data_IF_876098717520
#
_entry.id   IF_876098717520
#
_cell.length_a   1.000
_cell.length_b   1.000
_cell.length_c   1.000
_cell.angle_alpha   90.00
_cell.angle_beta   90.00
_cell.angle_gamma   90.00
#
_symmetry.space_group_name_H-M   'P 1'
#
loop_
_entity.id
_entity.type
_entity.pdbx_description
1 polymer ?
#
# COMPACT_ATOMS: atom_id res chain seq x y z
N UNK A 1 -10.57 3.14 25.76
CA UNK A 1 -11.64 1.95 25.35
C UNK A 1 -12.62 3.44 24.80
N UNK A 2 -13.32 4.52 25.64
CA UNK A 2 -13.97 5.70 25.29
C UNK A 2 -13.53 6.63 24.05
N UNK A 3 -12.30 6.54 24.13
CA UNK A 3 -11.55 7.62 22.72
C UNK A 3 -11.76 7.08 21.79
N UNK A 4 -11.68 5.44 21.77
CA UNK A 4 -11.93 4.45 20.69
C UNK A 4 -13.77 4.87 20.04
N UNK A 5 -14.54 4.31 21.15
CA UNK A 5 -15.93 4.61 20.64
C UNK A 5 -16.38 5.55 19.71
N UNK A 6 -15.45 6.78 20.20
CA UNK A 6 -15.52 8.42 20.14
C UNK A 6 -15.27 8.72 18.88
N UNK A 7 -13.96 8.05 18.29
CA UNK A 7 -13.37 8.14 17.12
C UNK A 7 -14.41 7.29 16.08
N UNK A 8 -14.97 5.96 16.15
CA UNK A 8 -15.89 4.82 15.51
C UNK A 8 -16.87 6.11 15.24
N UNK A 9 -17.69 6.47 16.12
CA UNK A 9 -18.88 7.37 16.04
C UNK A 9 -18.72 8.71 14.92
N UNK A 10 -17.49 9.38 14.92
CA UNK A 10 -16.97 10.41 14.34
C UNK A 10 -16.90 9.84 13.12
N UNK A 11 -16.04 8.79 12.71
CA UNK A 11 -16.08 8.35 11.35
C UNK A 11 -17.26 7.78 10.94
N UNK A 12 -18.36 7.13 11.52
CA UNK A 12 -19.35 6.62 11.43
C UNK A 12 -20.39 7.75 10.72
N UNK A 13 -20.47 8.63 11.57
CA UNK A 13 -21.15 10.43 11.29
C UNK A 13 -20.61 10.84 9.50
N UNK A 14 -18.96 10.73 9.63
CA UNK A 14 -18.78 11.31 8.24
C UNK A 14 -19.02 10.80 6.94
N UNK A 15 -18.86 8.95 7.74
CA UNK A 15 -19.95 8.09 6.21
C UNK A 15 -20.98 8.60 5.70
N UNK A 16 -21.60 8.35 7.33
CA UNK A 16 -23.12 8.37 7.14
C UNK A 16 -23.00 9.86 6.09
N UNK A 17 -22.78 10.73 6.01
CA UNK A 17 -22.95 12.33 5.90
C UNK A 17 -22.21 12.60 4.52
N UNK A 18 -21.39 11.58 4.25
CA UNK A 18 -20.74 11.74 2.88
C UNK A 18 -21.38 11.67 1.88
N UNK A 19 -22.62 11.17 1.35
CA UNK A 19 -23.10 10.67 0.37
C UNK A 19 -24.15 12.09 -0.32
N UNK A 20 -24.80 12.88 0.95
CA UNK A 20 -25.38 13.97 1.44
C UNK A 20 -24.82 14.87 0.91
N UNK A 21 -23.19 15.03 1.24
CA UNK A 21 -22.50 16.18 0.49
C UNK A 21 -21.63 16.16 -0.20
N UNK A 22 -21.98 14.57 -0.73
CA UNK A 22 -21.21 14.38 -2.04
C UNK A 22 -21.69 14.91 -3.47
N UNK A 23 -23.24 14.82 -2.95
CA UNK A 23 -24.29 14.94 -3.96
C UNK A 23 -24.67 16.61 -3.66
N UNK A 24 -24.74 17.56 -3.15
CA UNK A 24 -24.58 18.66 -2.61
C UNK A 24 -23.47 19.20 -2.91
N UNK A 25 -22.29 18.42 -3.14
CA UNK A 25 -20.81 18.96 -3.86
C UNK A 25 -21.46 19.37 -4.83
N UNK A 26 -21.54 18.41 -6.03
CA UNK A 26 -22.16 18.31 -7.28
C UNK A 26 -22.97 19.18 -7.85
N UNK A 27 -24.24 19.61 -6.51
CA UNK A 27 -25.04 20.30 -7.06
C UNK A 27 -24.73 21.61 -7.07
N UNK A 28 -23.44 22.65 -6.26
CA UNK A 28 -23.03 23.68 -6.22
C UNK A 28 -21.71 23.95 -6.63
N UNK A 29 -21.02 22.95 -7.39
CA UNK A 29 -20.03 22.88 -8.34
C UNK A 29 -20.61 23.59 -9.55
N UNK A 30 -21.75 22.60 -10.17
CA UNK A 30 -22.51 23.72 -11.05
C UNK A 30 -23.07 25.27 -11.11
N UNK A 31 -23.23 25.69 -9.47
CA UNK A 31 -23.28 27.16 -9.65
C UNK A 31 -21.95 27.73 -9.34
N UNK A 32 -20.66 27.53 -9.22
CA UNK A 32 -19.58 28.58 -9.35
C UNK A 32 -19.48 29.46 -8.10
N UNK A 33 -20.19 28.92 -7.04
CA UNK A 33 -19.57 29.96 -6.24
C UNK A 33 -18.54 29.96 -5.04
N UNK A 34 -17.63 30.58 -4.82
CA UNK A 34 -16.03 30.66 -4.00
C UNK A 34 -15.93 30.28 -3.07
N UNK A 35 -17.12 30.78 -2.29
CA UNK A 35 -16.94 30.38 -0.90
C UNK A 35 -17.53 28.88 -0.61
N UNK A 36 -18.08 28.59 -0.89
CA UNK A 36 -18.24 26.93 -1.28
C UNK A 36 -17.21 25.70 -1.46
N UNK A 37 -16.35 26.06 -1.82
CA UNK A 37 -15.47 25.59 -2.83
C UNK A 37 -13.99 25.40 -1.40
N UNK A 38 -14.30 26.13 -0.46
CA UNK A 38 -13.48 26.28 0.36
C UNK A 38 -13.92 25.21 1.50
N UNK A 39 -15.33 25.47 2.02
CA UNK A 39 -15.78 24.51 3.21
C UNK A 39 -15.82 23.50 2.32
N UNK A 40 -15.71 23.26 1.13
CA UNK A 40 -15.83 21.83 0.47
C UNK A 40 -14.60 21.13 0.74
N UNK A 41 -13.29 21.60 1.01
CA UNK A 41 -11.91 21.13 1.11
C UNK A 41 -11.59 21.21 2.18
N UNK A 42 -12.12 21.15 3.42
CA UNK A 42 -12.09 20.90 4.29
C UNK A 42 -12.91 19.76 5.11
N UNK A 43 -14.11 19.46 3.92
CA UNK A 43 -14.80 18.21 4.43
C UNK A 43 -13.93 17.37 4.10
N UNK A 44 -13.42 16.42 3.07
CA UNK A 44 -12.57 15.63 2.89
C UNK A 44 -11.16 15.64 3.54
N UNK A 45 -10.70 16.47 3.78
CA UNK A 45 -9.65 16.69 5.18
C UNK A 45 -10.03 15.95 6.17
N UNK A 46 -10.83 16.66 6.67
CA UNK A 46 -11.83 15.71 7.65
C UNK A 46 -12.39 14.26 7.41
N UNK A 47 -12.66 13.93 6.73
CA UNK A 47 -12.84 12.44 6.69
C UNK A 47 -11.57 11.92 6.70
N UNK A 48 -10.47 12.11 5.83
CA UNK A 48 -9.23 11.36 5.30
C UNK A 48 -8.33 11.78 7.23
N UNK A 49 -8.64 12.44 7.60
CA UNK A 49 -8.09 12.55 9.30
C UNK A 49 -8.70 11.79 10.14
N UNK A 50 -10.00 11.45 10.18
CA UNK A 50 -10.68 10.41 10.84
C UNK A 50 -10.61 9.51 10.53
N UNK A 51 -10.24 9.12 9.11
CA UNK A 51 -9.87 7.29 9.17
C UNK A 51 -8.57 7.35 9.30
N UNK A 52 -7.55 8.33 9.47
CA UNK A 52 -5.89 7.97 9.90
C UNK A 52 -6.32 7.76 11.18
N UNK A 53 -7.22 8.52 12.06
CA UNK A 53 -7.60 8.89 13.37
C UNK A 53 -7.88 7.59 14.13
N UNK A 54 -8.72 6.92 13.21
CA UNK A 54 -9.29 5.51 13.40
C UNK A 54 -8.52 4.32 13.70
N UNK A 55 -7.52 4.26 12.15
CA UNK A 55 -6.25 3.64 11.71
C UNK A 55 -5.38 3.59 13.50
N UNK A 56 -4.97 4.56 13.91
CA UNK A 56 -3.89 4.55 14.93
C UNK A 56 -4.80 4.34 16.41
N UNK A 57 -5.83 4.60 16.38
CA UNK A 57 -6.60 4.04 17.54
C UNK A 57 -7.04 2.27 17.32
N UNK A 58 -7.13 1.98 16.35
CA UNK A 58 -7.36 0.97 16.20
C UNK A 58 -6.17 -0.32 16.29
N UNK A 59 -4.73 0.39 15.91
CA UNK A 59 -3.39 -0.13 16.20
C UNK A 59 -3.12 -0.35 17.36
N UNK A 60 -3.34 0.92 18.46
CA UNK A 60 -3.00 1.10 20.03
C UNK A 60 -3.95 -0.07 20.54
N UNK A 61 -5.20 0.31 20.10
CA UNK A 61 -6.25 -1.47 21.35
C UNK A 61 -6.24 -2.50 20.30
N UNK A 62 -5.29 -2.55 19.71
CA UNK A 62 -5.31 -3.71 18.64
C UNK A 62 -5.89 -4.41 17.79
N UNK A 63 -7.36 -3.44 17.38
CA UNK A 63 -8.48 -4.71 16.58
C UNK A 63 -7.59 -3.90 15.46
N UNK A 64 -8.58 -5.14 14.36
CA UNK A 64 -7.90 -5.30 13.26
C UNK A 64 -8.87 -5.74 12.13
N UNK A 65 -10.31 -5.83 12.62
CA UNK A 65 -11.45 -5.74 11.79
C UNK A 65 -12.08 -5.52 10.74
N UNK A 66 -11.72 -3.76 10.47
CA UNK A 66 -12.06 -2.91 9.71
C UNK A 66 -11.48 -2.07 9.07
N UNK A 67 -9.74 -2.80 9.52
CA UNK A 67 -8.86 -2.39 8.63
C UNK A 67 -8.79 -2.04 7.09
N UNK A 68 -9.29 -3.45 6.28
CA UNK A 68 -9.43 -3.79 4.92
C UNK A 68 -10.49 -2.48 4.04
N UNK A 69 -11.44 -1.96 5.48
CA UNK A 69 -12.79 -0.79 4.59
C UNK A 69 -11.91 0.09 4.94
N UNK A 70 -11.56 0.25 6.11
CA UNK A 70 -11.19 1.56 6.07
C UNK A 70 -10.35 2.23 5.37
N UNK A 71 -9.29 1.22 4.84
CA UNK A 71 -8.03 1.85 3.96
C UNK A 71 -8.61 1.28 2.55
N UNK A 72 -9.52 0.60 2.06
CA UNK A 72 -10.56 0.96 1.06
C UNK A 72 -10.82 2.08 0.53
N UNK A 73 -11.41 2.54 1.77
CA UNK A 73 -12.46 4.14 1.85
C UNK A 73 -11.36 5.01 1.85
N UNK A 74 -10.54 5.07 2.67
CA UNK A 74 -9.03 6.51 1.84
C UNK A 74 -8.87 6.16 0.78
N UNK A 75 -8.26 5.38 0.19
CA UNK A 75 -7.69 5.17 -1.18
C UNK A 75 -9.01 5.67 -2.32
N UNK A 76 -9.83 5.24 -1.85
CA UNK A 76 -11.03 5.78 -2.45
C UNK A 76 -10.85 7.50 -2.43
N UNK A 77 -11.09 7.94 -1.35
CA UNK A 77 -10.92 9.55 -0.86
C UNK A 77 -9.84 10.25 -2.12
N UNK A 78 -8.65 9.39 -1.66
CA UNK A 78 -7.62 9.78 -2.86
C UNK A 78 -8.15 10.25 -3.95
N UNK A 79 -8.06 9.13 -4.58
CA UNK A 79 -8.19 8.87 -6.07
C UNK A 79 -9.49 9.48 -6.72
N UNK A 80 -10.42 9.92 -5.71
CA UNK A 80 -11.78 10.72 -6.25
C UNK A 80 -11.61 11.91 -5.50
N UNK A 81 -11.34 12.19 -4.77
CA UNK A 81 -11.99 13.96 -4.33
C UNK A 81 -9.79 14.61 -3.88
N UNK A 82 -9.19 14.09 -4.36
CA UNK A 82 -7.28 14.58 -4.44
C UNK A 82 -7.20 14.67 -5.31
N UNK A 83 -6.97 13.48 -6.15
CA UNK A 83 -5.79 13.89 -7.40
C UNK A 83 -7.11 14.65 -8.44
N UNK A 84 -8.44 14.98 -8.83
CA UNK A 84 -8.60 15.99 -9.39
C UNK A 84 -8.41 17.27 -8.90
N UNK A 85 -8.02 17.58 -7.64
CA UNK A 85 -7.85 19.45 -7.23
C UNK A 85 -6.65 19.98 -7.85
N UNK A 86 -6.63 20.78 -8.38
CA UNK A 86 -5.30 21.60 -9.60
C UNK A 86 -4.28 22.12 -8.26
N UNK A 87 -5.05 22.24 -7.07
CA UNK A 87 -3.87 22.82 -6.14
C UNK A 87 -4.58 21.94 -4.90
N UNK A 88 -3.30 21.60 -4.24
CA UNK A 88 -3.56 20.56 -3.02
C UNK A 88 -2.97 21.43 -1.95
N UNK A 89 -3.81 21.87 -0.93
CA UNK A 89 -3.20 22.73 0.81
C UNK A 89 -2.37 21.73 1.38
N UNK A 90 -1.43 22.27 2.15
CA UNK A 90 -0.56 21.39 2.59
C UNK A 90 -0.60 20.51 3.32
N UNK A 91 -1.32 20.70 4.07
CA UNK A 91 -2.48 19.31 5.14
C UNK A 91 -2.49 18.22 4.41
N UNK A 92 -3.40 18.48 3.14
CA UNK A 92 -3.68 17.23 2.61
C UNK A 92 -2.39 16.70 2.02
N UNK A 93 -1.54 17.58 1.34
CA UNK A 93 -0.30 16.44 1.35
C UNK A 93 0.31 15.97 2.27
N UNK A 94 0.06 15.91 3.51
CA UNK A 94 0.70 15.51 4.56
C UNK A 94 0.01 14.49 4.86
N UNK A 95 -1.63 14.84 5.22
CA UNK A 95 -2.09 13.59 5.19
C UNK A 95 -2.29 12.14 4.36
N UNK A 96 -2.01 12.80 2.72
CA UNK A 96 -2.47 11.92 1.88
C UNK A 96 -0.58 10.95 2.15
N UNK A 97 0.42 11.56 2.26
CA UNK A 97 1.30 11.21 2.31
C UNK A 97 1.54 9.96 3.81
N UNK A 98 1.37 10.52 4.97
CA UNK A 98 1.14 9.87 5.95
C UNK A 98 -0.43 8.62 5.85
N UNK A 99 -0.54 8.76 5.28
CA UNK A 99 -1.83 7.54 4.55
C UNK A 99 -1.77 6.50 3.60
N UNK A 100 -0.94 7.21 2.74
CA UNK A 100 -0.12 6.29 1.53
C UNK A 100 1.45 5.43 2.34
N UNK A 101 1.88 6.09 3.66
CA UNK A 101 2.84 5.16 4.12
C UNK A 101 2.24 3.76 5.24
N UNK A 102 1.24 4.33 5.89
CA UNK A 102 0.32 3.16 6.31
C UNK A 102 -0.06 2.40 5.75
N UNK A 103 -0.82 2.74 4.21
CA UNK A 103 -0.97 1.84 3.28
C UNK A 103 -0.16 0.54 2.85
N UNK A 104 1.18 1.35 2.77
CA UNK A 104 2.25 0.46 2.09
C UNK A 104 2.60 -0.90 3.65
N UNK A 105 2.82 -0.09 4.43
CA UNK A 105 2.81 -1.20 5.68
C UNK A 105 1.54 -2.08 5.82
N UNK A 106 -0.25 -1.70 5.42
CA UNK A 106 -0.47 -2.78 5.46
C UNK A 106 -0.79 -3.61 4.77
N UNK A 107 -0.50 -3.25 3.53
CA UNK A 107 -0.40 -3.81 2.42
C UNK A 107 0.34 -5.14 2.43
N UNK A 108 1.85 -4.81 2.77
CA UNK A 108 2.77 -5.88 3.34
C UNK A 108 2.09 -6.94 3.72
N UNK A 109 0.95 -6.62 4.68
CA UNK A 109 0.64 -7.84 5.84
C UNK A 109 -1.04 -8.50 5.17
N UNK A 110 -1.51 -7.44 4.15
CA UNK A 110 -2.82 -8.06 3.46
C UNK A 110 -2.65 -9.37 3.50
N UNK A 111 -3.39 -10.24 3.37
CA UNK A 111 -3.64 -11.58 2.43
C UNK A 111 -4.33 -10.87 0.94
N UNK A 112 -3.41 -11.22 0.24
CA UNK A 112 -4.65 -11.05 -1.57
C UNK A 112 -5.89 -12.48 -1.67
N UNK A 113 -6.67 -11.41 -1.81
CA UNK A 113 -8.00 -12.27 -2.44
C UNK A 113 -7.73 -12.53 -3.98
N UNK A 114 -7.47 -13.70 -4.36
CA UNK A 114 -7.28 -14.31 -5.83
C UNK A 114 -8.16 -13.97 -6.22
N UNK A 115 -9.59 -13.87 -5.98
CA UNK A 115 -10.45 -13.45 -6.93
C UNK A 115 -10.85 -12.33 -7.46
N UNK A 116 -10.61 -11.19 -6.73
CA UNK A 116 -10.60 -9.88 -6.57
C UNK A 116 -9.18 -9.51 -7.17
N UNK A 117 -7.91 -10.13 -7.09
CA UNK A 117 -6.56 -9.03 -7.81
C UNK A 117 -6.75 -9.36 -8.83
N UNK A 118 -6.39 -7.99 -9.79
CA UNK A 118 -6.04 -7.22 -10.84
C UNK A 118 -4.94 -6.87 -10.87
N UNK A 119 -4.09 -7.30 -11.67
CA UNK A 119 -2.77 -6.65 -11.59
C UNK A 119 -2.87 -5.24 -12.77
N UNK A 120 -2.30 -3.98 -12.43
CA UNK A 120 -2.78 -2.96 -12.96
C UNK A 120 -2.63 -2.87 -14.63
N UNK A 121 -3.62 -2.29 -15.53
CA UNK A 121 -3.77 -2.59 -16.61
C UNK A 121 -2.68 -1.35 -17.55
N UNK A 122 -1.83 -1.07 -17.03
CA UNK A 122 -0.22 -0.49 -17.51
C UNK A 122 0.72 -1.19 -17.15
N UNK A 123 0.52 -1.71 -15.77
CA UNK A 123 1.82 -3.28 -15.67
C UNK A 123 1.70 -4.47 -16.37
N UNK A 124 0.61 -4.58 -16.53
CA UNK A 124 0.43 -5.80 -17.43
C UNK A 124 0.90 -5.41 -19.12
N UNK A 125 0.53 -3.93 -19.84
CA UNK A 125 0.73 -3.78 -20.97
C UNK A 125 2.80 -3.55 -20.65
N UNK A 126 3.62 -2.63 -20.12
CA UNK A 126 4.31 -2.40 -19.74
C UNK A 126 5.14 -3.97 -19.63
N UNK A 127 4.83 -4.50 -18.56
CA UNK A 127 5.80 -5.80 -17.92
C UNK A 127 5.37 -7.36 -18.26
N UNK A 128 4.30 -7.85 -18.70
CA UNK A 128 3.57 -8.47 -18.80
C UNK A 128 2.26 -9.37 -19.67
N UNK A 129 2.74 -8.04 -21.06
CA UNK A 129 2.04 -8.02 -22.31
C UNK A 129 1.77 -9.63 -22.82
N UNK A 130 2.81 -10.51 -22.19
CA UNK A 130 2.58 -11.74 -22.76
C UNK A 130 1.16 -12.95 -22.00
N UNK A 131 1.02 -12.30 -21.11
CA UNK A 131 0.10 -12.31 -20.21
C UNK A 131 -1.78 -12.19 -21.20
N UNK A 132 -1.43 -11.10 -22.25
CA UNK A 132 -2.72 -10.78 -22.62
C UNK A 132 -2.24 -11.89 -24.24
N UNK A 133 -3.93 -12.36 -24.46
CA UNK A 133 -4.33 -14.04 -25.65
C UNK A 133 -3.50 -13.19 -26.91
N UNK A 134 -3.57 -12.05 -27.53
CA UNK A 134 -3.38 -11.23 -28.31
C UNK A 134 -1.57 -11.06 -28.31
N UNK A 135 -0.94 -11.61 -27.32
CA UNK A 135 0.42 -11.52 -27.52
C UNK A 135 1.16 -11.44 -29.19
N UNK A 136 1.75 -10.51 -29.81
CA UNK A 136 2.12 -11.11 -31.07
C UNK A 136 3.75 -10.91 -30.78
N UNK A 137 4.16 -12.37 -31.17
CA UNK A 137 5.92 -11.97 -30.74
C UNK A 137 6.96 -11.65 -32.07
N UNK A 138 6.10 -10.96 -32.80
CA UNK A 138 6.78 -10.29 -33.94
C UNK A 138 6.99 -8.51 -34.15
N UNK A 139 6.22 -8.17 -33.24
CA UNK A 139 6.32 -6.32 -32.78
C UNK A 139 7.32 -6.02 -31.68
N UNK A 140 8.23 -7.62 -31.40
CA UNK A 140 8.82 -7.30 -30.41
C UNK A 140 10.46 -6.93 -30.89
N UNK A 141 10.59 -7.24 -32.39
CA UNK A 141 12.14 -7.46 -33.42
C UNK A 141 12.00 -5.67 -33.68
N UNK A 142 11.01 -5.16 -33.57
CA UNK A 142 11.54 -3.86 -34.42
C UNK A 142 11.54 -2.40 -33.46
N UNK A 143 11.58 -2.96 -31.64
CA UNK A 143 11.31 -1.93 -30.67
C UNK A 143 12.90 -2.08 -29.19
N UNK A 144 13.90 -2.81 -29.79
CA UNK A 144 15.22 -2.67 -29.20
C UNK A 144 16.25 -1.82 -29.30
N UNK A 145 15.49 -0.63 -29.93
CA UNK A 145 17.39 0.01 -30.66
C UNK A 145 16.18 1.96 -29.91
N UNK A 146 15.32 2.35 -29.50
CA UNK A 146 14.79 3.11 -28.53
C UNK A 146 14.07 2.82 -27.50
N UNK A 147 14.74 3.20 -26.37
CA UNK A 147 14.16 4.18 -25.70
C UNK A 147 14.97 4.36 -24.14
N UNK A 148 16.15 4.87 -23.92
CA UNK A 148 16.44 5.88 -22.66
C UNK A 148 16.11 6.97 -23.05
N UNK A 149 14.53 6.98 -22.15
CA UNK A 149 13.78 8.13 -21.40
C UNK A 149 12.63 7.94 -20.51
N UNK A 150 13.34 8.48 -19.10
CA UNK A 150 12.26 8.28 -17.64
C UNK A 150 10.90 8.78 -18.04
N UNK A 151 9.54 7.86 -18.07
CA UNK A 151 8.69 8.35 -18.04
C UNK A 151 7.83 8.18 -16.32
N UNK A 152 8.06 8.83 -15.64
CA UNK A 152 7.53 8.83 -14.17
C UNK A 152 7.60 10.57 -14.05
N UNK A 153 7.30 11.34 -15.13
CA UNK A 153 7.48 13.08 -14.73
C UNK A 153 6.84 13.81 -15.86
N UNK A 154 5.57 13.29 -16.26
CA UNK A 154 4.56 14.02 -17.14
C UNK A 154 3.09 14.05 -16.37
N UNK A 155 2.84 14.99 -14.97
CA UNK A 155 2.40 15.69 -15.03
C UNK A 155 2.58 17.27 -14.56
N UNK A 156 2.82 18.07 -15.40
CA UNK A 156 2.82 19.36 -15.08
C UNK A 156 4.44 20.54 -15.37
N UNK A 157 4.25 20.16 -16.58
CA UNK A 157 4.16 21.88 -17.17
C UNK A 157 4.28 22.28 -18.89
N UNK A 158 3.30 23.27 -19.23
CA UNK A 158 3.26 24.11 -20.59
C UNK A 158 4.11 24.79 -21.03
N UNK A 159 4.45 24.68 -22.35
CA UNK A 159 4.74 25.30 -23.72
C UNK A 159 6.33 25.54 -23.89
N UNK A 160 6.77 25.91 -25.02
CA UNK A 160 6.33 26.25 -26.59
C UNK A 160 7.30 26.06 -27.29
N UNK A 161 6.84 25.33 -28.89
CA UNK A 161 7.28 26.13 -29.84
C UNK A 161 8.11 25.83 -30.88
N UNK A 162 7.38 25.06 -32.38
CA UNK A 162 8.03 25.05 -33.44
C UNK A 162 9.62 24.02 -33.53
N UNK A 163 9.57 23.63 -35.06
CA UNK A 163 8.73 23.79 -36.25
C UNK A 163 9.64 22.24 -37.20
N UNK A 164 8.65 22.02 -38.39
CA UNK A 164 8.50 21.19 -39.49
C UNK A 164 10.40 20.05 -39.62
N UNK A 165 9.50 19.01 -40.17
CA UNK A 165 9.82 18.74 -41.30
C UNK A 165 10.01 17.22 -41.71
N UNK A 166 9.65 16.45 -42.80
CA UNK A 166 10.21 15.50 -43.97
C UNK A 166 9.68 14.13 -43.35
N UNK A 167 8.99 13.25 -44.32
CA UNK A 167 8.93 12.74 -45.23
C UNK A 167 9.96 11.77 -45.61
N UNK A 168 9.48 10.40 -46.02
CA UNK A 168 9.03 9.82 -47.49
C UNK A 168 9.20 8.40 -47.08
N UNK A 169 8.27 7.90 -47.69
CA UNK A 169 8.06 6.73 -48.47
C UNK A 169 8.73 5.56 -48.39
N UNK A 170 8.36 4.04 -48.76
CA UNK A 170 7.38 3.13 -49.59
C UNK A 170 7.52 2.03 -49.27
N UNK A 171 6.79 0.85 -49.86
CA UNK A 171 6.93 -0.42 -50.51
C UNK A 171 7.50 -1.21 -49.32
N UNK A 172 6.87 -2.47 -50.40
CA UNK A 172 5.99 -3.31 -50.52
C UNK A 172 5.73 -4.43 -50.46
N UNK A 173 4.75 -5.21 -50.85
CA UNK A 173 4.47 -6.69 -51.11
C UNK A 173 5.17 -8.07 -50.63
N UNK A 174 4.60 -9.07 -50.73
CA UNK A 174 3.51 -9.78 -50.61
C UNK A 174 3.50 -11.46 -50.04
N UNK A 175 2.62 -11.79 -49.83
CA UNK A 175 2.23 -13.38 -50.40
C UNK A 175 1.87 -14.39 -49.33
N UNK A 176 1.29 -14.68 -49.25
CA UNK A 176 0.23 -15.68 -48.42
C UNK A 176 1.00 -17.22 -48.51
N UNK A 177 1.06 -17.97 -47.35
CA UNK A 177 0.69 -19.33 -47.62
C UNK A 177 0.07 -19.55 -46.62
N UNK A 178 -1.30 -20.54 -46.51
CA UNK A 178 -2.33 -21.19 -45.63
C UNK A 178 -1.55 -22.27 -45.15
N UNK A 179 -1.26 -22.50 -44.10
CA UNK A 179 -1.72 -24.06 -43.06
C UNK A 179 -2.32 -23.92 -42.23
N UNK A 180 -3.55 -24.42 -42.49
CA UNK A 180 -4.50 -24.76 -40.98
C UNK A 180 -3.98 -25.89 -40.57
N UNK A 181 -3.61 -25.77 -39.13
CA UNK A 181 -3.20 -27.29 -38.42
C UNK A 181 -3.62 -26.81 -36.88
N UNK A 182 -5.54 -26.50 -36.47
CA UNK A 182 -6.11 -26.75 -35.51
C UNK A 182 -5.70 -26.73 -34.03
N UNK A 183 -5.83 -25.47 -33.36
CA UNK A 183 -6.23 -24.77 -32.48
C UNK A 183 -6.92 -25.69 -31.61
N UNK A 184 -6.63 -26.28 -30.25
CA UNK A 184 -7.56 -26.45 -29.46
C UNK A 184 -7.79 -25.08 -28.58
N UNK A 185 -9.69 -24.79 -29.10
CA UNK A 185 -10.27 -23.58 -28.61
C UNK A 185 -10.68 -23.66 -27.63
N UNK A 186 -9.98 -22.76 -26.27
CA UNK A 186 -10.91 -22.44 -25.08
C UNK A 186 -12.00 -21.57 -25.37
N UNK A 187 -13.17 -22.02 -26.01
CA UNK A 187 -14.43 -21.58 -26.14
C UNK A 187 -15.44 -22.82 -26.00
N UNK A 188 -15.57 -22.94 -24.48
CA UNK A 188 -16.77 -23.51 -24.02
C UNK A 188 -16.37 -23.81 -22.14
N UNK A 189 -16.74 -22.25 -21.73
CA UNK A 189 -17.64 -22.24 -20.73
C UNK A 189 -18.10 -20.58 -20.18
N UNK A 190 -18.23 -20.18 -21.68
CA UNK A 190 -19.27 -18.74 -21.46
C UNK A 190 -20.58 -19.13 -22.15
N UNK A 191 -21.23 -19.36 -21.98
CA UNK A 191 -23.15 -18.83 -22.22
C UNK A 191 -23.37 -20.60 -22.78
N UNK A 192 -24.02 -21.07 -22.16
CA UNK A 192 -25.47 -21.44 -22.72
C UNK A 192 -26.85 -20.73 -22.20
N UNK A 193 -27.28 -20.41 -23.46
CA UNK A 193 -28.35 -19.14 -24.12
C UNK A 193 -29.95 -19.41 -23.04
N UNK A 194 -29.95 -18.07 -22.71
CA UNK A 194 -31.49 -17.81 -22.37
C UNK A 194 -31.88 -16.32 -22.69
N UNK A 195 -32.01 -15.41 -23.55
CA UNK A 195 -32.68 -14.08 -23.56
C UNK A 195 -32.75 -13.24 -22.89
N UNK A 196 -32.15 -12.75 -22.47
CA UNK A 196 -32.55 -11.60 -21.67
C UNK A 196 -31.23 -10.83 -20.46
N UNK A 197 -31.06 -9.33 -21.59
CA UNK A 197 -29.93 -8.23 -20.85
C UNK A 197 -29.71 -8.77 -19.43
N UNK A 198 -28.95 -9.22 -18.81
CA UNK A 198 -28.09 -9.84 -17.69
C UNK A 198 -26.57 -9.20 -17.46
N UNK A 199 -26.95 -7.86 -16.86
CA UNK A 199 -26.04 -6.48 -16.56
C UNK A 199 -25.23 -7.67 -15.45
N UNK A 200 -23.94 -7.87 -15.58
CA UNK A 200 -22.80 -8.51 -14.93
C UNK A 200 -22.56 -7.51 -13.33
N UNK A 201 -22.93 -8.08 -12.32
CA UNK A 201 -22.71 -7.61 -10.73
C UNK A 201 -21.78 -8.23 -10.42
N UNK A 202 -20.69 -7.41 -10.60
CA UNK A 202 -19.87 -8.00 -9.37
C UNK A 202 -19.85 -8.53 -7.91
N UNK A 203 -19.80 -9.40 -7.33
CA UNK A 203 -19.53 -9.96 -5.48
C UNK A 203 -18.60 -9.63 -5.21
N UNK A 204 -17.96 -8.23 -4.93
CA UNK A 204 -17.34 -7.80 -4.02
C UNK A 204 -18.63 -7.00 -3.43
N UNK A 205 -18.51 -6.57 -1.95
CA UNK A 205 -19.50 -5.40 -0.99
C UNK A 205 -19.46 -4.06 -2.20
N UNK A 206 -19.60 -3.94 -3.28
CA UNK A 206 -19.85 -3.01 -3.51
C UNK A 206 -21.34 -2.04 -2.98
N UNK A 207 -20.89 -1.58 -2.40
CA UNK A 207 -21.87 -0.26 -1.28
C UNK A 207 -22.58 0.28 -2.50
N UNK A 208 -23.24 -0.10 -3.48
CA UNK A 208 -24.09 0.66 -4.15
C UNK A 208 -25.62 1.62 -3.69
N UNK A 209 -25.37 2.74 -3.29
CA UNK A 209 -25.66 3.51 -2.70
C UNK A 209 -27.69 4.14 -3.50
N UNK A 210 -27.40 3.02 -4.83
CA UNK A 210 -28.78 2.74 -5.10
C UNK A 210 -29.50 1.70 -5.34
N UNK A 211 -30.79 1.70 -3.82
CA UNK A 211 -31.63 1.14 -3.76
C UNK A 211 -31.55 0.02 -2.67
N UNK A 212 -32.17 0.97 -1.91
CA UNK A 212 -32.34 0.76 -0.23
C UNK A 212 -33.59 0.94 0.21
N UNK A 213 -34.81 0.11 0.08
CA UNK A 213 -35.97 -0.36 0.22
C UNK A 213 -35.83 -1.60 1.18
N UNK A 214 -34.95 -2.04 1.42
CA UNK A 214 -34.86 -3.26 2.55
C UNK A 214 -33.85 -2.90 4.07
N UNK A 215 -33.42 -2.40 4.31
CA UNK A 215 -32.62 -2.03 5.49
C UNK A 215 -33.37 -1.27 6.94
N UNK A 216 -35.24 -0.96 6.57
CA UNK A 216 -35.56 -0.15 6.74
C UNK A 216 -36.18 -0.84 8.37
N UNK A 217 -36.19 -2.07 7.97
CA UNK A 217 -37.03 -3.36 9.11
C UNK A 217 -35.91 -3.48 10.41
N UNK A 218 -34.76 -3.26 10.44
CA UNK A 218 -34.02 -3.16 11.05
C UNK A 218 -33.41 -2.62 12.14
N UNK A 219 -34.23 -0.86 11.87
CA UNK A 219 -33.68 0.20 13.00
C UNK A 219 -35.20 0.50 13.33
N UNK A 220 -36.71 0.09 13.29
CA UNK A 220 -37.18 0.22 13.62
C UNK A 220 -37.62 0.62 15.36
N UNK A 221 -36.58 1.26 16.34
CA UNK A 221 -37.43 1.34 17.57
C UNK A 221 -36.19 2.93 18.02
N UNK A 222 -37.07 3.62 17.69
CA UNK A 222 -37.46 4.85 18.35
C UNK A 222 -37.42 5.71 17.19
N UNK A 223 -38.87 5.81 16.80
CA UNK A 223 -39.92 7.29 16.44
C UNK A 223 -40.06 7.58 17.69
N UNK A 224 -39.93 9.11 17.66
CA UNK A 224 -40.61 9.91 17.79
C UNK A 224 -39.95 11.69 18.18
N UNK A 225 -39.60 12.23 17.22
CA UNK A 225 -40.42 13.87 17.40
C UNK A 225 -39.60 14.70 15.76
N UNK A 226 -40.99 14.79 15.15
CA UNK A 226 -41.27 16.12 14.87
C UNK A 226 -40.39 17.34 13.75
N UNK A 227 -40.19 17.17 12.88
CA UNK A 227 -40.55 18.25 11.69
C UNK A 227 -39.70 20.03 11.98
N UNK A 228 -38.93 20.12 11.49
CA UNK A 228 -38.83 21.37 10.80
C UNK A 228 -37.77 21.64 9.87
N UNK A 229 -37.93 22.47 8.63
CA UNK A 229 -36.59 22.60 7.89
C UNK A 229 -35.26 23.65 7.87
N UNK A 230 -34.79 23.66 8.20
CA UNK A 230 -33.31 24.00 8.40
C UNK A 230 -31.98 23.35 7.93
N UNK A 231 -31.81 23.27 6.79
CA UNK A 231 -30.68 22.66 5.75
C UNK A 231 -29.27 23.97 6.37
N UNK A 232 -28.80 24.03 7.55
CA UNK A 232 -27.85 24.17 7.91
C UNK A 232 -27.03 23.27 7.97
N UNK A 233 -25.53 23.28 7.69
CA UNK A 233 -24.59 22.24 7.45
C UNK A 233 -24.50 22.74 9.13
N UNK A 234 -24.62 21.38 9.85
CA UNK A 234 -24.54 21.22 11.66
C UNK A 234 -23.07 21.28 11.39
N UNK A 235 -22.23 21.88 11.54
CA UNK A 235 -20.82 22.24 11.97
C UNK A 235 -20.40 21.75 10.65
N UNK A 236 -19.31 22.24 10.01
CA UNK A 236 -18.00 22.55 9.41
C UNK A 236 -17.00 23.42 10.03
N UNK A 237 -16.18 22.98 11.31
CA UNK A 237 -15.29 23.65 12.06
C UNK A 237 -14.55 24.55 10.97
N UNK A 238 -14.29 26.04 10.65
CA UNK A 238 -13.78 26.56 9.83
C UNK A 238 -12.05 26.48 10.54
N UNK A 239 -11.05 25.72 10.19
CA UNK A 239 -9.87 25.17 10.38
C UNK A 239 -9.02 26.44 9.98
N UNK A 240 -8.75 27.84 10.70
CA UNK A 240 -7.46 28.88 10.82
C UNK A 240 -6.44 28.29 11.49
N UNK A 241 -5.73 27.06 10.80
CA UNK A 241 -4.50 26.72 11.00
C UNK A 241 -3.75 27.08 10.16
N UNK A 242 -2.98 27.98 9.74
CA UNK A 242 -1.62 28.23 9.10
C UNK A 242 -0.80 27.26 9.30
N UNK A 243 -0.51 26.62 8.86
CA UNK A 243 -0.05 25.35 9.04
C UNK A 243 1.59 26.20 8.19
N UNK A 244 2.83 25.64 8.42
CA UNK A 244 3.80 26.11 7.88
C UNK A 244 3.65 26.28 6.17
N UNK A 245 4.20 27.03 5.28
CA UNK A 245 3.61 27.28 3.97
C UNK A 245 4.69 26.27 3.06
N UNK A 246 5.23 25.53 3.86
CA UNK A 246 6.38 24.46 2.62
C UNK A 246 6.65 23.45 3.38
N UNK A 247 5.65 22.24 3.24
CA UNK A 247 6.18 20.89 3.83
C UNK A 247 6.31 20.18 2.44
N UNK A 248 7.71 19.83 1.89
CA UNK A 248 8.16 18.96 0.89
C UNK A 248 7.45 17.68 1.67
N UNK A 249 7.50 16.68 0.37
CA UNK A 249 7.10 15.27 0.40
C UNK A 249 8.42 15.12 1.52
N UNK A 250 9.87 15.37 1.13
CA UNK A 250 10.67 14.77 1.68
C UNK A 250 10.75 14.93 3.13
N UNK A 251 10.04 15.86 3.72
CA UNK A 251 10.20 16.13 5.62
C UNK A 251 9.19 15.26 5.78
N UNK A 252 8.17 14.69 5.16
CA UNK A 252 7.17 13.66 5.59
C UNK A 252 7.80 12.23 5.82
N UNK A 253 8.63 12.13 4.70
CA UNK A 253 9.49 10.87 5.04
C UNK A 253 10.44 10.96 6.15
N UNK A 254 10.90 12.05 6.62
CA UNK A 254 12.07 12.15 7.27
C UNK A 254 11.15 12.38 8.65
N UNK A 255 9.73 12.81 9.08
CA UNK A 255 9.02 12.29 10.20
C UNK A 255 9.56 11.11 10.65
N UNK A 256 9.02 9.77 9.47
CA UNK A 256 8.55 8.62 9.49
C UNK A 256 10.21 7.80 9.56
N UNK A 257 11.40 8.39 9.15
CA UNK A 257 12.71 7.92 9.41
C UNK A 257 13.29 7.11 8.27
N UNK A 258 12.71 6.92 7.16
CA UNK A 258 12.73 6.28 5.93
C UNK A 258 12.47 6.77 4.72
N UNK A 259 13.94 6.62 3.71
CA UNK A 259 14.07 7.20 2.81
C UNK A 259 12.94 6.89 1.77
N UNK A 260 12.50 7.64 0.73
CA UNK A 260 11.43 7.42 -0.27
C UNK A 260 11.67 6.46 -1.25
N UNK A 261 12.50 6.25 -1.40
CA UNK A 261 13.60 5.36 -2.79
C UNK A 261 13.15 3.76 -2.06
N UNK A 262 13.46 4.22 -0.98
CA UNK A 262 13.60 2.53 0.04
C UNK A 262 12.46 2.33 0.03
N UNK A 263 11.28 2.82 0.19
CA UNK A 263 9.92 3.31 0.65
C UNK A 263 9.45 2.49 -0.93
N UNK A 264 9.58 2.89 -1.67
CA UNK A 264 9.61 2.29 -3.07
C UNK A 264 9.57 1.51 -3.62
N UNK A 265 10.94 1.02 -3.52
CA UNK A 265 11.45 -0.12 -3.85
C UNK A 265 10.73 -1.20 -2.72
N UNK A 266 10.50 -0.96 -1.27
CA UNK A 266 9.75 -1.83 -0.62
C UNK A 266 8.11 -2.47 -1.07
N UNK A 267 7.50 -1.47 -1.57
CA UNK A 267 6.14 -1.09 -1.97
C UNK A 267 6.18 -1.83 -3.01
N UNK A 268 7.14 -1.71 -4.55
CA UNK A 268 7.44 -2.78 -5.59
C UNK A 268 7.82 -4.29 -5.03
N UNK A 269 8.52 -4.46 -4.37
CA UNK A 269 9.02 -5.77 -3.43
C UNK A 269 7.45 -6.87 -3.04
N UNK A 270 6.61 -5.78 -2.74
CA UNK A 270 5.42 -6.46 -1.84
C UNK A 270 4.31 -6.51 -3.29
N UNK A 271 4.30 -5.53 -4.07
CA UNK A 271 3.62 -5.46 -5.69
C UNK A 271 3.90 -7.44 -6.00
N UNK A 272 5.18 -7.16 -6.37
CA UNK A 272 6.13 -8.28 -7.05
C UNK A 272 5.73 -9.55 -6.35
N UNK A 273 5.69 -10.08 -4.93
CA UNK A 273 5.76 -11.11 -4.28
C UNK A 273 3.89 -11.36 -3.88
N UNK A 274 3.25 -9.99 -4.30
CA UNK A 274 1.57 -10.83 -4.41
C UNK A 274 1.53 -10.93 -5.99
N UNK A 275 2.25 -10.90 -7.00
CA UNK A 275 2.21 -11.18 -8.42
C UNK A 275 2.49 -12.91 -8.25
N UNK A 276 3.83 -13.01 -7.62
CA UNK A 276 4.40 -14.52 -7.64
C UNK A 276 3.22 -15.26 -7.55
N UNK A 277 2.56 -14.49 -5.65
CA UNK A 277 1.32 -15.72 -5.46
C UNK A 277 0.57 -15.90 -6.57
N UNK A 278 -0.20 -14.74 -7.19
CA UNK A 278 -1.09 -15.18 -8.35
C UNK A 278 -0.34 -16.18 -9.48
N UNK A 279 0.74 -16.05 -10.21
CA UNK A 279 1.32 -16.61 -11.00
C UNK A 279 1.13 -17.84 -10.73
N UNK A 280 1.34 -18.48 -9.40
CA UNK A 280 1.75 -19.94 -8.68
C UNK A 280 0.83 -20.59 -8.68
N UNK A 281 -0.11 -19.89 -8.21
CA UNK A 281 -2.25 -19.99 -8.03
C UNK A 281 -2.82 -20.33 -9.58
N UNK A 282 -1.80 -19.77 -10.48
CA UNK A 282 -2.83 -19.81 -11.82
C UNK A 282 -2.30 -20.62 -12.37
N UNK A 283 -0.98 -21.08 -12.11
CA UNK A 283 0.00 -21.98 -12.71
C UNK A 283 0.07 -21.32 -14.11
N UNK A 284 0.74 -19.80 -14.87
CA UNK A 284 0.76 -19.08 -15.49
C UNK A 284 2.34 -18.27 -14.85
N UNK A 285 3.53 -18.20 -15.66
CA UNK A 285 4.44 -17.61 -15.49
C UNK A 285 4.90 -16.72 -16.42
N UNK A 286 4.53 -15.16 -16.86
CA UNK A 286 5.50 -14.12 -17.72
C UNK A 286 6.83 -14.49 -16.82
N UNK A 287 7.07 -14.31 -18.98
CA UNK A 287 8.56 -14.27 -19.31
C UNK A 287 9.49 -13.74 -18.69
N UNK A 288 9.16 -12.18 -18.36
CA UNK A 288 9.77 -10.99 -18.05
C UNK A 288 9.93 -11.27 -16.03
N UNK A 289 9.35 -11.85 -15.52
CA UNK A 289 9.07 -11.69 -13.97
C UNK A 289 10.26 -12.46 -13.32
N UNK A 290 11.26 -13.24 -13.82
CA UNK A 290 12.16 -13.56 -13.49
C UNK A 290 13.34 -12.07 -13.49
N UNK A 291 13.10 -11.47 -14.81
CA UNK A 291 14.06 -10.47 -15.20
C UNK A 291 13.68 -9.38 -14.17
N UNK A 292 12.04 -8.72 -13.77
CA UNK A 292 11.91 -7.71 -12.70
C UNK A 292 12.08 -7.95 -11.18
N UNK A 293 12.16 -9.19 -11.16
CA UNK A 293 12.50 -9.96 -9.40
C UNK A 293 13.96 -10.05 -10.12
N UNK A 294 15.13 -9.67 -10.48
CA UNK A 294 16.34 -9.86 -10.15
C UNK A 294 16.62 -8.08 -10.09
N UNK A 295 15.78 -7.30 -11.23
CA UNK A 295 16.40 -5.92 -11.14
C UNK A 295 15.99 -5.59 -10.16
N UNK A 296 14.80 -5.77 -8.87
CA UNK A 296 14.55 -5.11 -8.20
C UNK A 296 15.18 -5.76 -6.84
N UNK A 297 15.75 -7.42 -6.72
CA UNK A 297 16.76 -7.67 -5.97
C UNK A 297 18.18 -7.19 -6.11
N UNK A 298 19.00 -6.31 -6.77
CA UNK A 298 19.87 -5.72 -7.31
C UNK A 298 19.14 -4.13 -6.69
N UNK A 299 18.59 -3.83 -7.16
CA UNK A 299 18.36 -2.10 -6.60
C UNK A 299 18.13 -2.36 -4.72
N UNK A 300 17.89 -3.33 -4.42
CA UNK A 300 17.68 -3.93 -2.90
C UNK A 300 19.32 -3.63 -3.11
N UNK A 301 19.98 -4.75 -3.04
CA UNK A 301 20.94 -5.04 -2.62
C UNK A 301 21.89 -3.70 -2.48
N UNK A 302 22.30 -3.07 -3.56
CA UNK A 302 23.29 -1.81 -3.82
C UNK A 302 22.20 -0.69 -3.02
N UNK A 303 20.91 -0.84 -2.70
CA UNK A 303 20.87 0.54 -2.51
C UNK A 303 21.56 0.91 -0.98
N UNK A 304 21.75 2.19 -0.68
CA UNK A 304 22.80 2.85 -0.01
C UNK A 304 22.18 4.44 -0.10
N UNK A 305 22.02 4.81 1.80
CA UNK A 305 21.79 6.00 1.94
C UNK A 305 22.91 7.43 1.62
N UNK A 306 23.72 6.97 1.08
CA UNK A 306 24.96 7.93 0.78
C UNK A 306 24.31 8.54 -0.91
N UNK A 307 23.92 7.54 -1.64
CA UNK A 307 23.56 7.77 -2.88
C UNK A 307 22.33 9.03 -3.15
N UNK A 308 21.55 9.13 -2.48
CA UNK A 308 20.23 10.19 -2.55
C UNK A 308 20.08 11.01 -1.58
N UNK A 309 20.49 12.18 -1.52
CA UNK A 309 19.58 13.62 -0.90
C UNK A 309 20.07 13.70 0.71
N UNK A 310 20.48 12.63 1.49
CA UNK A 310 20.22 12.61 2.76
C UNK A 310 22.30 12.16 2.63
N UNK A 311 22.89 13.36 3.50
CA UNK A 311 23.94 13.83 3.42
C UNK A 311 24.04 13.69 4.79
N UNK A 312 23.96 12.52 5.46
CA UNK A 312 24.25 11.90 6.91
C UNK A 312 25.68 11.43 6.90
N UNK A 313 25.77 12.83 8.12
CA UNK A 313 27.53 12.41 8.90
C UNK A 313 27.61 11.63 10.11
N UNK A 314 28.11 10.74 10.06
CA UNK A 314 27.84 9.57 10.86
C UNK A 314 28.58 10.05 12.17
N UNK A 315 29.49 11.58 12.38
CA UNK A 315 29.95 11.90 13.42
C UNK A 315 29.10 12.56 14.55
N UNK A 316 27.89 13.12 13.70
CA UNK A 316 26.65 13.73 14.26
C UNK A 316 25.89 12.19 14.75
N UNK A 317 25.44 12.09 16.29
CA UNK A 317 24.70 11.38 16.94
C UNK A 317 23.20 11.03 16.24
N UNK A 318 22.40 12.28 15.96
CA UNK A 318 21.02 12.36 15.19
C UNK A 318 21.45 11.34 14.09
N UNK A 319 22.32 11.82 13.14
CA UNK A 319 22.63 11.20 11.90
C UNK A 319 22.88 9.56 12.03
N UNK A 320 24.14 9.55 13.24
CA UNK A 320 24.05 8.03 13.33
C UNK A 320 22.85 6.85 14.02
N UNK A 321 21.84 7.72 14.82
CA UNK A 321 20.63 7.09 14.84
C UNK A 321 19.61 7.27 13.59
N UNK A 322 19.60 8.04 12.94
CA UNK A 322 18.88 8.19 11.58
C UNK A 322 19.39 6.56 10.50
N UNK A 323 20.71 6.61 10.31
CA UNK A 323 21.67 5.63 9.50
C UNK A 323 21.26 4.29 10.03
N UNK A 324 21.20 4.16 11.41
CA UNK A 324 21.15 2.90 12.20
C UNK A 324 19.68 2.24 11.87
N UNK A 325 18.23 3.52 12.11
CA UNK A 325 16.75 3.32 11.73
C UNK A 325 16.66 3.15 10.47
N UNK A 326 17.01 3.63 9.43
CA UNK A 326 16.79 2.77 7.91
C UNK A 326 18.10 1.40 7.32
N UNK A 327 18.66 1.92 8.24
CA UNK A 327 19.56 0.34 7.87
C UNK A 327 19.07 -0.61 8.71
N UNK A 328 18.35 -0.62 9.82
CA UNK A 328 17.68 -2.04 10.07
C UNK A 328 16.34 -2.11 8.96
N UNK A 329 15.30 -1.17 8.83
CA UNK A 329 14.45 -1.54 7.85
C UNK A 329 14.92 -1.68 6.68
N UNK A 330 16.12 -1.64 6.00
CA UNK A 330 16.98 -2.07 4.71
C UNK A 330 16.87 -3.61 4.61
N UNK A 331 17.35 -3.96 5.82
CA UNK A 331 18.42 -5.16 6.02
C UNK A 331 16.66 -5.82 6.36
N UNK A 332 15.51 -5.62 7.06
CA UNK A 332 14.79 -6.01 7.05
C UNK A 332 13.49 -6.38 5.81
N UNK A 333 14.26 -5.25 4.78
CA UNK A 333 13.63 -5.42 3.30
C UNK A 333 14.01 -6.70 2.16
N UNK A 334 15.44 -6.68 3.12
CA UNK A 334 15.95 -7.69 2.20
C UNK A 334 16.15 -9.29 2.67
N UNK A 335 15.39 -9.26 4.13
CA UNK A 335 15.25 -10.00 3.97
C UNK A 335 13.59 -11.13 3.76
N UNK A 336 12.75 -9.47 3.78
CA UNK A 336 11.16 -10.11 3.19
C UNK A 336 11.20 -10.44 1.60
N UNK A 337 12.01 -9.87 0.77
CA UNK A 337 12.51 -10.06 -0.47
C UNK A 337 12.87 -11.72 -0.72
N UNK A 338 14.04 -11.97 0.12
CA UNK A 338 14.57 -13.47 0.29
C UNK A 338 13.37 -14.44 0.83
N UNK A 339 12.61 -14.27 1.75
CA UNK A 339 11.74 -15.05 2.15
C UNK A 339 10.28 -14.90 0.94
N UNK A 340 10.00 -14.34 0.46
CA UNK A 340 8.95 -14.01 -0.11
C UNK A 340 9.15 -14.63 -1.68
N UNK A 341 10.54 -14.60 -2.85
CA UNK A 341 10.50 -14.55 -3.53
C UNK A 341 11.88 -15.87 -3.83
N UNK A 342 12.41 -16.53 -3.29
CA UNK A 342 13.12 -17.16 -3.61
C UNK A 342 12.54 -18.46 -3.20
N UNK A 343 12.68 -19.43 -4.28
CA UNK A 343 11.80 -20.86 -4.25
C UNK A 343 12.58 -21.96 -3.30
N UNK A 344 13.67 -22.15 -3.09
CA UNK A 344 14.47 -23.04 -1.78
C UNK A 344 14.92 -22.10 -1.12
N UNK A 345 14.22 -21.41 0.18
CA UNK A 345 14.33 -20.40 0.89
C UNK A 345 14.98 -21.14 2.29
N UNK A 346 16.15 -21.09 2.90
CA UNK A 346 16.74 -21.64 4.10
C UNK A 346 17.02 -20.83 4.92
N UNK A 347 16.12 -20.80 5.94
CA UNK A 347 16.48 -19.62 7.26
C UNK A 347 17.64 -19.77 7.49
N UNK A 348 18.70 -20.76 7.85
CA UNK A 348 19.78 -20.88 8.37
C UNK A 348 20.71 -20.20 7.42
N UNK A 349 20.99 -19.86 6.51
CA UNK A 349 21.90 -19.25 5.38
C UNK A 349 21.92 -17.67 5.47
N UNK A 350 20.27 -16.99 5.91
CA UNK A 350 20.27 -15.85 6.35
C UNK A 350 20.32 -14.92 7.47
N UNK A 351 21.28 -16.08 8.89
CA UNK A 351 20.95 -15.27 10.00
C UNK A 351 21.64 -14.07 10.13
N UNK A 352 22.64 -14.30 9.84
CA UNK A 352 23.78 -12.81 9.02
C UNK A 352 22.79 -11.58 9.26
N UNK A 353 21.89 -11.39 8.03
CA UNK A 353 21.40 -10.55 7.88
C UNK A 353 20.01 -10.57 9.18
N UNK A 354 19.48 -11.32 10.00
CA UNK A 354 18.96 -11.05 10.53
C UNK A 354 19.90 -10.58 12.05
N UNK A 355 21.04 -11.06 12.22
CA UNK A 355 22.02 -10.40 13.17
C UNK A 355 22.63 -8.87 13.07
N UNK A 356 22.70 -8.48 11.39
CA UNK A 356 22.51 -7.15 11.26
C UNK A 356 21.65 -5.87 11.67
N UNK A 357 20.08 -6.77 10.85
CA UNK A 357 18.80 -6.35 10.96
C UNK A 357 18.71 -5.83 12.53
N UNK A 358 19.10 -6.73 13.75
CA UNK A 358 18.63 -6.63 15.21
C UNK A 358 20.72 -5.39 15.69
N UNK A 359 21.27 -5.67 15.17
CA UNK A 359 22.59 -5.00 15.35
C UNK A 359 22.53 -3.65 15.09
N UNK A 360 21.58 -3.02 13.82
CA UNK A 360 21.09 -1.90 13.79
C UNK A 360 20.12 -1.09 14.61
N UNK A 361 19.20 -1.59 14.92
CA UNK A 361 17.74 -1.44 15.62
C UNK A 361 18.17 -1.36 17.01
N UNK A 362 18.88 -2.34 17.90
CA UNK A 362 19.66 -2.07 19.04
C UNK A 362 20.38 -0.67 19.15
N UNK A 363 21.07 -0.39 17.76
CA UNK A 363 22.03 0.87 18.04
C UNK A 363 21.06 2.28 18.09
N UNK A 364 19.77 1.87 16.73
CA UNK A 364 18.92 3.23 17.05
C UNK A 364 18.32 3.21 18.51
N UNK A 365 17.90 2.05 19.14
CA UNK A 365 17.40 2.47 20.38
C UNK A 365 18.27 2.68 21.43
N UNK A 366 19.94 2.82 22.03
CA UNK A 366 20.48 3.22 22.04
C UNK A 366 20.74 4.55 22.06
N UNK A 367 21.22 5.15 20.76
CA UNK A 367 21.20 6.23 20.54
C UNK A 367 20.35 7.35 20.99
N UNK A 368 18.89 6.89 20.06
CA UNK A 368 17.98 7.55 20.84
C UNK A 368 17.66 7.88 22.60
N UNK A 369 18.14 6.84 23.31
CA UNK A 369 17.94 7.07 24.66
C UNK A 369 18.96 8.55 24.67
N UNK A 370 20.42 7.74 24.48
CA UNK A 370 21.05 9.12 24.68
C UNK A 370 21.05 10.64 24.17
N UNK A 371 20.09 10.41 22.93
CA UNK A 371 19.37 11.89 22.61
C UNK A 371 18.03 11.83 23.26
N UNK A 372 17.74 11.50 24.10
CA UNK A 372 16.66 11.80 24.57
C UNK A 372 15.11 11.96 24.25
N UNK A 373 15.35 10.94 22.74
CA UNK A 373 14.45 11.44 21.92
C UNK A 373 13.25 10.42 21.95
N UNK A 374 11.94 10.55 21.94
CA UNK A 374 10.76 9.38 21.61
C UNK A 374 10.60 8.71 20.69
N UNK A 375 11.74 7.47 20.47
CA UNK A 375 11.71 7.18 19.10
C UNK A 375 10.78 5.80 19.52
N UNK A 376 9.95 5.66 17.85
CA UNK A 376 8.92 5.09 18.05
C UNK A 376 9.33 3.81 16.89
N UNK A 377 10.38 2.93 16.90
CA UNK A 377 10.71 2.06 15.85
C UNK A 377 9.25 1.10 15.50
N UNK A 378 9.37 0.95 13.76
CA UNK A 378 8.60 0.10 13.60
C UNK A 378 8.70 -1.43 14.50
N UNK A 379 7.37 -2.28 14.62
CA UNK A 379 7.43 -3.75 14.64
C UNK A 379 7.71 -4.60 13.55
N UNK A 380 7.51 -3.87 12.30
CA UNK A 380 7.63 -4.21 11.15
C UNK A 380 9.40 -5.19 11.28
N UNK A 381 10.14 -4.84 10.85
CA UNK A 381 11.60 -5.00 11.31
C UNK A 381 11.47 -5.88 12.10
N UNK A 382 11.16 -6.29 13.03
CA UNK A 382 10.94 -7.51 14.18
C UNK A 382 10.34 -8.27 13.34
N UNK A 383 9.05 -8.57 13.29
CA UNK A 383 8.28 -9.20 12.35
C UNK A 383 8.86 -10.32 11.06
N UNK A 384 9.54 -9.10 10.00
CA UNK A 384 10.72 -9.97 8.94
C UNK A 384 11.68 -10.61 9.71
N UNK A 385 12.59 -9.87 10.52
CA UNK A 385 13.77 -10.64 11.09
C UNK A 385 13.84 -11.79 12.52
N UNK A 386 12.69 -11.31 13.16
CA UNK A 386 11.81 -12.78 13.41
C UNK A 386 11.04 -14.18 12.75
N UNK A 387 10.74 -13.77 11.83
CA UNK A 387 10.17 -14.65 11.14
C UNK A 387 11.33 -15.72 10.49
N UNK A 388 12.32 -15.12 10.31
CA UNK A 388 13.34 -15.98 10.01
C UNK A 388 14.75 -16.32 10.78
N UNK A 389 14.17 -15.90 12.23
CA UNK A 389 15.25 -16.20 13.42
C UNK A 389 15.47 -17.81 13.57
N UNK A 390 16.66 -18.65 13.14
CA UNK A 390 16.84 -19.71 13.82
C UNK A 390 17.69 -19.87 15.12
N UNK A 391 17.27 -20.45 16.07
CA UNK A 391 18.03 -20.48 17.81
C UNK A 391 17.46 -19.86 18.65
N UNK A 392 17.34 -20.19 19.37
CA UNK A 392 16.92 -19.74 20.91
C UNK A 392 17.51 -17.97 21.57
N UNK A 393 18.83 -18.01 20.97
CA UNK A 393 19.53 -16.81 21.08
C UNK A 393 18.70 -15.93 20.54
N UNK A 394 18.48 -16.09 19.37
CA UNK A 394 18.20 -14.58 18.62
C UNK A 394 17.06 -14.83 18.49
N UNK A 395 16.00 -15.84 18.84
CA UNK A 395 14.55 -15.28 19.43
C UNK A 395 14.62 -14.72 20.58
N UNK A 396 15.26 -15.05 21.68
CA UNK A 396 15.50 -14.07 23.18
C UNK A 396 16.26 -12.96 23.37
N UNK A 397 16.98 -12.66 22.00
CA UNK A 397 17.52 -10.94 21.55
C UNK A 397 16.55 -10.37 21.41
N UNK A 398 15.21 -11.10 20.17
CA UNK A 398 14.19 -10.44 19.21
C UNK A 398 13.15 -9.65 20.74
N UNK A 399 13.06 -11.19 21.81
CA UNK A 399 12.09 -10.47 22.84
C UNK A 399 12.94 -9.38 23.65
N UNK A 400 13.97 -9.43 24.06
CA UNK A 400 14.83 -8.30 24.32
C UNK A 400 14.53 -7.14 24.05
N UNK A 401 14.84 -7.00 22.92
CA UNK A 401 14.23 -5.64 22.17
C UNK A 401 12.84 -4.84 21.86
N UNK A 402 12.09 -6.50 21.63
CA UNK A 402 10.06 -5.74 21.68
C UNK A 402 9.98 -5.40 23.11
N UNK A 403 10.67 -5.77 24.59
CA UNK A 403 10.20 -5.40 25.75
C UNK A 403 10.94 -4.08 26.05
N UNK A 404 11.92 -3.70 25.53
CA UNK A 404 12.45 -2.32 25.73
C UNK A 404 11.72 -0.95 25.77
N UNK A 405 11.63 0.28 26.50
CA UNK A 405 10.79 1.30 26.30
C UNK A 405 9.98 1.45 25.31
N UNK A 406 10.54 1.43 24.18
CA UNK A 406 10.60 2.60 23.16
C UNK A 406 9.20 1.58 22.71
N UNK A 407 9.25 0.24 22.31
CA UNK A 407 8.18 -0.81 22.41
C UNK A 407 6.83 -0.89 23.39
N UNK A 408 7.16 -0.53 24.88
CA UNK A 408 6.37 -0.51 25.66
C UNK A 408 5.35 0.66 25.60
N UNK A 409 5.81 2.08 24.83
CA UNK A 409 5.24 3.00 24.33
C UNK A 409 4.28 2.90 23.32
N UNK A 410 4.39 1.90 22.68
CA UNK A 410 3.68 1.72 21.21
C UNK A 410 1.84 0.99 21.47
N UNK A 411 1.50 0.24 20.28
CA UNK A 411 0.89 -1.12 20.20
C UNK A 411 1.45 -1.87 20.85
N UNK A 412 0.75 -3.03 21.38
CA UNK A 412 1.25 -4.21 21.99
C UNK A 412 1.85 -5.14 20.77
N UNK A 413 1.53 -4.99 20.01
CA UNK A 413 1.26 -5.69 18.46
C UNK A 413 1.10 -7.64 18.77
N UNK A 414 0.33 -7.79 20.21
CA UNK A 414 0.71 -9.00 19.91
C UNK A 414 0.41 -10.22 18.98
N UNK A 415 -0.59 -9.77 17.83
CA UNK A 415 -0.87 -10.50 16.79
C UNK A 415 0.56 -11.07 16.43
N UNK A 416 1.50 -9.78 16.15
CA UNK A 416 2.90 -10.09 15.76
C UNK A 416 4.07 -10.93 16.12
N UNK A 417 3.85 -10.85 17.59
CA UNK A 417 4.38 -11.62 18.53
C UNK A 417 4.00 -13.08 18.53
N UNK A 418 2.58 -13.10 18.67
CA UNK A 418 2.22 -14.51 18.73
C UNK A 418 2.20 -15.39 16.95
N UNK A 419 2.14 -14.39 15.45
CA UNK A 419 3.18 -15.32 15.10
C UNK A 419 4.49 -15.33 15.12
N UNK A 420 5.02 -14.61 15.70
CA UNK A 420 6.74 -15.04 15.90
C UNK A 420 6.68 -16.27 16.41
N UNK A 421 5.75 -16.79 17.93
CA UNK A 421 5.88 -18.18 18.66
C UNK A 421 5.43 -19.05 17.75
N UNK A 422 4.37 -18.73 16.82
CA UNK A 422 3.97 -19.89 16.51
C UNK A 422 4.98 -20.46 15.28
N UNK A 423 5.74 -19.43 14.66
CA UNK A 423 6.31 -19.75 13.54
C UNK A 423 8.00 -20.41 13.83
N UNK A 424 8.28 -20.42 15.38
CA UNK A 424 9.29 -20.63 16.10
C UNK A 424 9.16 -22.30 16.72
N UNK A 425 7.81 -21.93 17.29
CA UNK A 425 7.29 -23.56 17.53
C UNK A 425 7.26 -24.64 16.24
N UNK A 426 6.70 -24.05 15.21
CA UNK A 426 6.30 -24.96 13.84
C UNK A 426 7.78 -25.48 13.24
N UNK A 427 8.61 -24.47 13.49
CA UNK A 427 10.12 -24.79 12.85
C UNK A 427 10.76 -25.64 13.94
N UNK A 428 10.58 -25.76 15.19
CA UNK A 428 10.56 -26.29 15.83
C UNK A 428 10.20 -28.14 15.84
N UNK A 429 9.29 -28.30 15.64
CA UNK A 429 8.40 -29.30 15.41
C UNK A 429 8.84 -30.04 13.94
N UNK A 430 9.50 -29.29 12.93
CA UNK A 430 10.01 -29.86 11.65
C UNK A 430 9.26 -29.77 10.93
N UNK A 431 8.43 -28.35 11.29
CA UNK A 431 7.72 -27.80 9.29
C UNK A 431 8.78 -27.65 8.64
N UNK A 432 7.61 -28.06 7.56
CA UNK A 432 9.04 -27.68 6.07
C UNK A 432 8.51 -25.81 6.08
N UNK A 433 10.31 -24.99 5.84
CA UNK A 433 10.22 -23.56 5.69
C UNK A 433 9.79 -23.14 4.32
N UNK A 434 8.97 -23.72 3.12
CA UNK A 434 7.96 -23.30 2.59
C UNK A 434 6.75 -22.64 3.43
N UNK A 435 6.22 -23.80 4.45
CA UNK A 435 4.71 -23.28 4.52
C UNK A 435 5.19 -22.24 6.30
N UNK A 436 6.54 -22.49 6.58
CA UNK A 436 6.95 -21.61 7.79
C UNK A 436 7.04 -19.74 7.39
N UNK A 437 5.94 -19.24 7.50
CA UNK A 437 6.49 -17.88 7.24
C UNK A 437 4.78 -16.35 7.73
N UNK A 438 5.30 -15.40 7.90
CA UNK A 438 4.50 -14.19 8.55
C UNK A 438 3.08 -14.60 7.38
N UNK A 439 3.41 -14.75 6.38
CA UNK A 439 2.18 -14.42 5.11
C UNK A 439 1.39 -15.44 5.03
N UNK A 440 2.28 -16.97 5.76
CA UNK A 440 1.61 -17.96 5.58
C UNK A 440 0.62 -17.97 6.73
N UNK A 441 0.84 -17.64 8.01
CA UNK A 441 0.12 -17.36 9.02
C UNK A 441 -0.93 -16.28 8.92
N UNK A 442 -0.69 -15.01 8.17
CA UNK A 442 -1.51 -13.91 7.85
C UNK A 442 -2.73 -14.98 7.17
N UNK A 443 -2.38 -15.38 5.99
CA UNK A 443 -3.31 -16.21 5.42
C UNK A 443 -4.02 -17.05 6.59
N UNK A 444 -3.71 -18.02 7.00
CA UNK A 444 -4.18 -19.67 7.80
C UNK A 444 -5.23 -18.84 8.72
N UNK A 445 -4.88 -17.61 9.39
CA UNK A 445 -5.59 -17.00 10.42
C UNK A 445 -6.33 -16.01 10.03
N UNK A 446 -6.47 -15.59 8.94
CA UNK A 446 -7.48 -14.76 8.10
C UNK A 446 -7.42 -13.78 8.75
N UNK A 447 -5.61 -12.72 8.79
CA UNK A 447 -5.50 -11.36 9.74
C UNK A 447 -4.97 -10.62 8.72
N UNK A 448 -4.79 -9.11 9.49
CA UNK A 448 -4.83 -8.43 8.60
C UNK A 448 -4.11 -7.40 9.78
N UNK A 449 -2.92 -6.85 9.70
CA UNK A 449 -1.83 -5.89 10.26
C UNK A 449 -1.79 -4.25 10.13
N UNK A 450 -1.33 -4.06 10.54
CA UNK A 450 -0.85 -2.50 9.99
C UNK A 450 0.10 -2.36 11.33
N UNK A 451 1.54 -2.37 10.92
CA UNK A 451 3.06 -2.12 11.46
C UNK A 451 3.60 -0.94 11.24
N UNK A 452 3.18 0.37 10.58
CA UNK A 452 3.93 1.16 10.42
C UNK A 452 3.41 2.24 11.12
#
# INVERSE_FOLDING_TARGET
MELRKISIKLLNRHLDDADEISEFQKEQQALSVPLVQYAMADYDTMLLLALILQIELDNFFSVFENLDLIYAIGDLVIKTKFESKKRMETINRLLINIFKLKYFMYESTQAVNTVNYQINDKDIEHNYGDLKDDYNLISLVDSDDDDDDDDFDKVYQNNSDDDMGINVDADADANDEQTVQMQPTIKNMITTDGSGVSKYVPTAYTISFEQNKKFKDAYEVTTASELGPSHKMKFTPYIATKFTSMFDADLIYLMFGIPRDLLLIFHELIHLANHKNIFNLRNVFPRNFPRISAEVEDRIINWNHTRLNWSLDPSNSFHEFLINNVNSFHYAVIICHHKLMKKNFCAEQYQDLVDKCLLYLESAIKVSKKLQLQYRPMFWNLLMCGSIAVGTMRQERIRRIWDSDCYRNQPNYWRSKQILFEIWDRRNNGEDEEHLGFMNMIREWDICLSLG
#
